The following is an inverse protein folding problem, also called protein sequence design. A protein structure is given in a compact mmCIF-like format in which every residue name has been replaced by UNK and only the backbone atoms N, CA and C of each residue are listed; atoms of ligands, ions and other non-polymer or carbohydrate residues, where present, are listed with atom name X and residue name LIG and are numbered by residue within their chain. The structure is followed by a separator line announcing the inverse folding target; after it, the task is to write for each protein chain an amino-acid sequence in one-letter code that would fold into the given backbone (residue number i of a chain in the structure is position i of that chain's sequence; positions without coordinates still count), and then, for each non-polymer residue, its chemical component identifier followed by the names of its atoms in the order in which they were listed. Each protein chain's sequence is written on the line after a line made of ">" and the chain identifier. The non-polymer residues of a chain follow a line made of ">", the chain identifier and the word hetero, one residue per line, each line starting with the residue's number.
data_IF_128629337416
#
_entry.id   IF_128629337416
#
_cell.length_a   1.000
_cell.length_b   1.000
_cell.length_c   1.000
_cell.angle_alpha   90.00
_cell.angle_beta   90.00
_cell.angle_gamma   90.00
#
_symmetry.space_group_name_H-M   'P 1'
#
loop_
_entity.id
_entity.type
_entity.pdbx_description
1 polymer ?
#
# COMPACT_ATOMS: atom_id res chain seq x y z
N UNK A 1 -11.94 -5.65 -2.04
CA UNK A 1 -11.64 -7.42 -1.37
C UNK A 1 -12.39 -7.80 -2.26
N UNK A 2 -13.98 -8.21 -2.66
CA UNK A 2 -14.28 -9.26 -3.13
C UNK A 2 -14.10 -8.66 -4.62
N UNK A 3 -13.76 -7.82 -5.58
CA UNK A 3 -12.85 -8.05 -6.88
C UNK A 3 -11.76 -8.80 -7.25
N UNK A 4 -11.15 -8.32 -6.03
CA UNK A 4 -9.61 -8.52 -5.88
C UNK A 4 -9.73 -10.48 -5.64
N UNK A 5 -10.65 -10.77 -4.82
CA UNK A 5 -10.73 -12.05 -4.12
C UNK A 5 -11.31 -13.32 -5.60
N UNK A 6 -11.91 -12.54 -5.77
CA UNK A 6 -12.92 -13.24 -7.03
C UNK A 6 -11.74 -13.07 -8.38
N UNK A 7 -10.30 -12.11 -8.48
CA UNK A 7 -9.13 -12.85 -9.29
C UNK A 7 -8.40 -13.75 -8.76
N UNK A 8 -8.54 -14.24 -8.23
CA UNK A 8 -7.50 -15.66 -7.00
C UNK A 8 -6.55 -15.02 -6.45
N UNK A 9 -6.71 -13.58 -5.92
CA UNK A 9 -5.89 -13.20 -4.93
C UNK A 9 -6.72 -12.67 -3.40
N UNK A 10 -5.64 -13.22 -2.69
CA UNK A 10 -5.75 -12.95 -1.01
C UNK A 10 -6.08 -11.18 -0.68
N UNK A 11 -6.38 -10.65 -0.16
CA UNK A 11 -6.33 -9.47 0.62
C UNK A 11 -6.21 -9.73 2.17
N UNK A 12 -5.01 -9.24 2.79
CA UNK A 12 -4.86 -9.72 4.16
C UNK A 12 -4.52 -8.21 4.63
N UNK A 13 -5.23 -7.87 5.74
CA UNK A 13 -5.36 -6.71 6.19
C UNK A 13 -3.58 -6.99 7.35
N UNK A 14 -2.97 -5.74 7.56
CA UNK A 14 -1.60 -5.88 8.03
C UNK A 14 -1.69 -5.13 9.51
N UNK A 15 -0.93 -6.01 10.73
CA UNK A 15 -1.41 -5.47 11.92
C UNK A 15 -0.49 -4.03 11.69
N UNK A 16 -1.08 -3.02 12.26
CA UNK A 16 -0.02 -1.67 12.60
C UNK A 16 1.00 -1.83 13.28
N UNK A 17 0.29 -2.23 14.69
CA UNK A 17 1.98 -3.06 15.65
C UNK A 17 2.89 -3.29 15.29
N UNK A 18 2.39 -4.35 13.62
CA UNK A 18 3.77 -4.60 13.11
C UNK A 18 4.98 -3.98 12.29
N UNK A 19 4.09 -2.50 11.91
CA UNK A 19 5.20 -1.66 11.12
C UNK A 19 5.43 -2.01 10.01
N UNK A 20 6.16 -1.40 9.34
CA UNK A 20 6.63 -1.47 7.50
C UNK A 20 7.48 -2.67 7.69
N UNK A 21 8.11 -2.72 8.67
CA UNK A 21 9.58 -4.08 8.30
C UNK A 21 8.98 -5.13 8.69
N UNK A 22 7.87 -5.70 8.91
CA UNK A 22 7.57 -6.84 8.90
C UNK A 22 6.64 -6.95 7.77
N UNK A 23 6.65 -6.16 6.38
CA UNK A 23 6.12 -6.18 5.25
C UNK A 23 7.10 -6.91 4.38
N UNK A 24 7.47 -8.18 4.05
CA UNK A 24 8.57 -9.03 3.28
C UNK A 24 8.10 -7.99 1.75
N UNK A 25 8.71 -6.85 1.90
CA UNK A 25 8.82 -6.08 0.12
C UNK A 25 9.61 -7.10 -0.91
N UNK A 26 10.50 -7.41 -0.36
CA UNK A 26 11.45 -8.46 -1.16
C UNK A 26 11.34 -9.72 -2.10
N UNK A 27 9.74 -10.50 -1.36
CA UNK A 27 9.29 -11.67 -1.58
C UNK A 27 9.31 -11.44 -3.26
N UNK A 28 8.65 -12.58 -3.75
CA UNK A 28 8.56 -12.52 -5.48
C UNK A 28 6.88 -12.21 -5.50
N UNK A 29 6.90 -11.82 -6.64
CA UNK A 29 5.81 -11.48 -6.82
C UNK A 29 4.45 -11.69 -6.46
N UNK A 30 4.48 -12.96 -7.12
CA UNK A 30 3.78 -14.16 -6.42
C UNK A 30 3.28 -14.18 -5.01
N UNK A 31 4.32 -13.89 -4.10
CA UNK A 31 3.71 -13.72 -2.90
C UNK A 31 3.62 -12.26 -2.49
N UNK A 32 4.13 -11.41 -2.85
CA UNK A 32 3.21 -10.03 -2.57
C UNK A 32 3.09 -9.53 -3.93
N UNK A 33 1.54 -9.38 -4.30
CA UNK A 33 1.01 -9.32 -5.52
C UNK A 33 1.40 -7.34 -5.40
N UNK A 34 0.79 -7.11 -4.68
CA UNK A 34 1.01 -5.15 -4.42
C UNK A 34 0.42 -5.03 -2.94
N UNK A 35 0.49 -3.98 -2.46
CA UNK A 35 -0.25 -3.00 -1.47
C UNK A 35 -1.75 -2.28 -1.49
N UNK A 36 -2.67 -2.36 -0.78
CA UNK A 36 -3.40 -1.31 -0.80
C UNK A 36 -3.54 -0.41 0.18
N UNK A 37 -3.43 0.78 0.58
CA UNK A 37 -3.91 1.87 1.33
C UNK A 37 -4.96 2.41 1.44
N UNK A 38 -5.35 2.76 2.36
CA UNK A 38 -6.36 3.48 2.99
C UNK A 38 -6.32 4.46 3.93
N UNK A 39 -5.41 5.84 3.34
CA UNK A 39 -5.29 7.02 3.59
C UNK A 39 -6.03 8.10 3.69
N UNK A 40 -6.00 8.43 5.53
CA UNK A 40 -6.18 9.40 6.14
C UNK A 40 -6.46 10.78 4.93
N UNK A 41 -7.43 11.49 4.51
CA UNK A 41 -7.17 12.81 4.25
C UNK A 41 -7.81 13.80 4.83
N UNK A 42 -7.04 14.76 5.60
CA UNK A 42 -7.47 16.17 5.98
C UNK A 42 -7.80 16.87 5.17
N UNK A 43 -9.37 17.75 5.18
CA UNK A 43 -9.13 18.90 4.27
C UNK A 43 -9.41 20.19 4.94
N UNK A 44 -9.33 21.22 4.60
CA UNK A 44 -10.11 22.61 4.86
C UNK A 44 -9.54 22.86 6.94
N UNK A 45 -8.17 22.41 7.41
CA UNK A 45 -7.76 22.76 8.40
C UNK A 45 -7.97 21.41 9.72
N UNK A 46 -8.82 20.15 9.09
CA UNK A 46 -9.34 19.41 9.86
C UNK A 46 -10.87 18.95 10.08
N UNK A 47 -11.20 20.01 9.79
CA UNK A 47 -13.15 20.17 9.74
C UNK A 47 -13.76 19.15 8.79
N UNK A 48 -12.98 18.44 7.94
CA UNK A 48 -13.61 17.65 6.42
C UNK A 48 -12.78 16.24 7.02
N UNK A 49 -12.50 15.20 6.89
CA UNK A 49 -12.04 13.89 7.11
C UNK A 49 -12.67 12.80 5.74
N UNK A 50 -11.77 12.84 5.05
CA UNK A 50 -12.13 11.75 3.79
C UNK A 50 -11.42 10.50 3.96
N UNK A 51 -11.13 9.31 3.16
CA UNK A 51 -10.50 8.54 3.10
C UNK A 51 -9.67 8.56 1.73
N UNK A 52 -8.86 7.83 1.18
CA UNK A 52 -8.42 7.92 -0.13
C UNK A 52 -7.82 6.38 -0.45
N UNK A 53 -7.46 5.83 -1.35
CA UNK A 53 -7.51 4.71 -1.74
C UNK A 53 -5.86 4.91 -2.69
N UNK A 54 -4.82 3.90 -2.39
CA UNK A 54 -3.66 4.59 -3.04
C UNK A 54 -3.32 2.78 -3.34
N UNK A 55 -2.82 2.54 -4.29
CA UNK A 55 -2.51 0.97 -5.02
C UNK A 55 -0.69 1.24 -5.12
N UNK A 56 -0.07 0.65 -4.13
CA UNK A 56 1.00 0.35 -4.77
C UNK A 56 1.40 -0.96 -5.60
N UNK A 57 2.66 -1.10 -6.13
CA UNK A 57 2.89 -2.38 -6.74
C UNK A 57 4.30 -2.24 -7.49
N UNK A 58 5.22 -3.81 -7.61
CA UNK A 58 6.17 -3.29 -8.01
C UNK A 58 6.04 -4.42 -9.66
N UNK A 59 6.32 -3.26 -10.70
CA UNK A 59 6.58 -3.18 -11.65
C UNK A 59 7.70 -3.45 -12.13
N UNK A 60 8.17 -4.43 -12.93
CA UNK A 60 9.67 -4.47 -13.46
C UNK A 60 10.82 -4.49 -12.32
N UNK A 61 10.55 -4.83 -11.25
CA UNK A 61 10.92 -4.90 -10.04
C UNK A 61 11.58 -3.82 -8.82
N UNK A 62 10.65 -2.34 -9.61
CA UNK A 62 10.20 -1.21 -9.07
C UNK A 62 9.16 -0.90 -8.48
N UNK A 63 8.86 -0.78 -6.87
CA UNK A 63 7.72 -0.31 -6.40
C UNK A 63 7.21 1.09 -7.14
N UNK A 64 6.00 1.23 -7.90
CA UNK A 64 5.04 2.27 -7.69
C UNK A 64 3.89 2.52 -6.92
N UNK A 65 4.22 3.79 -6.84
CA UNK A 65 2.79 4.41 -6.68
C UNK A 65 2.19 5.03 -7.16
N UNK A 66 1.15 4.22 -7.25
CA UNK A 66 -0.26 4.14 -8.60
C UNK A 66 -1.53 5.25 -8.23
N UNK A 67 -0.98 6.34 -7.04
CA UNK A 67 -2.19 7.32 -6.51
C UNK A 67 -2.67 7.61 -7.86
N UNK A 68 -4.11 7.93 -7.53
CA UNK A 68 -4.96 8.26 -8.82
C UNK A 68 -4.88 9.75 -9.50
N UNK A 69 -4.53 10.60 -8.11
CA UNK A 69 -3.94 12.15 -7.62
C UNK A 69 -2.78 12.30 -8.50
N UNK A 70 -1.92 11.78 -8.65
CA UNK A 70 -0.44 11.73 -9.35
C UNK A 70 -0.62 11.88 -10.69
N UNK A 71 -0.19 12.51 -12.08
CA UNK A 71 -0.24 13.17 -12.92
C UNK A 71 0.94 12.06 -13.76
N UNK A 72 1.56 11.36 -12.78
CA UNK A 72 2.34 10.01 -13.36
C UNK A 72 2.56 9.31 -12.19
N UNK A 73 3.20 8.00 -12.41
CA UNK A 73 3.30 7.24 -11.73
C UNK A 73 4.34 7.59 -10.38
N UNK A 74 4.60 7.58 -9.43
CA UNK A 74 5.94 7.32 -8.53
C UNK A 74 6.68 6.54 -8.26
N UNK A 75 7.73 6.52 -8.78
CA UNK A 75 8.84 5.37 -8.34
C UNK A 75 9.53 5.93 -6.87
N UNK A 76 9.24 4.21 -6.35
CA UNK A 76 10.78 4.58 -5.42
C UNK A 76 11.58 4.49 -5.88
N UNK A 77 12.96 4.67 -5.32
CA UNK A 77 14.09 4.47 -5.54
C UNK A 77 14.76 3.55 -4.97
N UNK A 78 14.33 3.39 -3.67
CA UNK A 78 14.68 1.90 -2.77
C UNK A 78 13.60 1.17 -2.43
N UNK A 79 13.79 -0.08 -1.53
CA UNK A 79 13.38 -0.07 -0.38
C UNK A 79 12.95 0.34 0.82
N UNK A 80 14.08 0.60 1.03
CA UNK A 80 14.20 1.55 2.49
C UNK A 80 13.19 3.03 2.17
N UNK A 81 13.18 3.74 1.15
CA UNK A 81 12.63 4.44 1.24
C UNK A 81 10.83 3.94 1.15
N UNK A 82 10.45 2.68 0.63
CA UNK A 82 9.75 2.18 0.84
C UNK A 82 8.65 2.56 1.97
N UNK A 83 9.68 1.47 2.74
CA UNK A 83 9.32 0.63 4.31
C UNK A 83 9.12 2.48 5.22
N UNK A 84 10.06 3.56 5.14
CA UNK A 84 10.16 5.32 5.51
C UNK A 84 8.83 5.47 5.33
N UNK A 85 8.20 5.70 3.91
CA UNK A 85 6.81 6.01 3.16
C UNK A 85 5.60 5.23 3.90
N UNK A 86 5.65 3.88 4.13
CA UNK A 86 5.04 3.51 4.67
C UNK A 86 4.82 3.14 6.72
N UNK A 87 5.76 3.33 6.97
CA UNK A 87 5.66 3.87 8.72
C UNK A 87 5.53 4.51 8.76
N UNK A 88 5.67 6.06 8.11
CA UNK A 88 5.04 7.30 7.85
C UNK A 88 3.40 6.96 8.00
N UNK A 89 3.12 6.60 6.75
CA UNK A 89 1.91 6.26 6.63
C UNK A 89 1.08 5.70 7.59
N UNK A 90 1.49 4.80 8.63
CA UNK A 90 0.93 3.51 9.49
C UNK A 90 0.74 4.08 10.64
N UNK A 91 1.95 5.37 11.00
CA UNK A 91 2.12 5.96 12.11
C UNK A 91 0.61 7.80 12.41
N UNK A 92 0.57 7.66 10.95
CA UNK A 92 -0.43 8.51 10.11
C UNK A 92 -2.39 7.93 10.54
N UNK A 93 -2.00 6.57 10.83
CA UNK A 93 -3.24 5.83 10.57
C UNK A 93 -3.90 5.04 9.83
N UNK A 94 -3.13 5.41 8.68
CA UNK A 94 -3.28 4.71 7.82
C UNK A 94 -3.64 2.87 7.51
N UNK A 95 -4.44 2.19 7.17
CA UNK A 95 -4.77 0.97 6.86
C UNK A 95 -4.48 0.51 5.87
N UNK A 96 -3.10 -0.52 5.74
CA UNK A 96 -2.53 -0.89 4.91
C UNK A 96 -3.02 -2.44 4.31
N UNK A 97 -3.18 -3.15 3.46
CA UNK A 97 -3.57 -3.94 3.00
C UNK A 97 -2.53 -4.77 1.86
N UNK A 98 -2.28 -6.05 2.39
CA UNK A 98 -1.30 -6.87 1.50
C UNK A 98 -1.90 -7.85 0.63
N UNK A 99 -2.22 -7.38 -0.79
CA UNK A 99 -2.40 -8.64 -1.80
C UNK A 99 -1.26 -10.01 -2.70
N UNK A 100 -2.00 -10.39 -1.94
CA UNK A 100 -0.82 -11.97 -2.51
C UNK A 100 -1.57 -12.74 -3.30
N UNK A 101 -1.07 -13.52 -4.45
CA UNK A 101 -1.40 -15.04 -4.75
C UNK A 101 -2.49 -16.00 -3.84
N UNK A 102 -3.53 -16.52 -4.02
CA UNK A 102 -4.76 -17.22 -3.55
C UNK A 102 -3.57 -18.43 -3.22
N UNK A 103 -3.07 -18.73 -3.69
CA UNK A 103 -2.20 -20.37 -4.27
C UNK A 103 -3.27 -21.69 -4.36
#
# INVERSE_FOLDING_TARGET
>A
MCVVEGNGNRVVWHDWHNRAYSIHLDESEDKLTGIVLNIHVKRNGGFWRSRHWVSLRRINGVWCNLDSDFESRYLFGSIEELKDFLDGAIDGGTEVLRVKDDD
#
